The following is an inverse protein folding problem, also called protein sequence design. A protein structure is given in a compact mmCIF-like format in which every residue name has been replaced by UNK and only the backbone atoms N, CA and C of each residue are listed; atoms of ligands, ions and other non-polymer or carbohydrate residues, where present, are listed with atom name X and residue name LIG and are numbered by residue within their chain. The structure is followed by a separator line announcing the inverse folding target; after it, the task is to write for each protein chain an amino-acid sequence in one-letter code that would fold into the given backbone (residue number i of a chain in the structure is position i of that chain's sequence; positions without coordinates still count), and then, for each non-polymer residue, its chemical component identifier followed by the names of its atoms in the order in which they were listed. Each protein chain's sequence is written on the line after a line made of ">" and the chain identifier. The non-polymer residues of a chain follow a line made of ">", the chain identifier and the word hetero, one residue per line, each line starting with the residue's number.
data_IF_652098193856
#
_entry.id   IF_652098193856
#
_cell.length_a   1.000
_cell.length_b   1.000
_cell.length_c   1.000
_cell.angle_alpha   90.00
_cell.angle_beta   90.00
_cell.angle_gamma   90.00
#
_symmetry.space_group_name_H-M   'P 1'
#
loop_
_entity.id
_entity.type
_entity.pdbx_description
1 polymer ?
#
# COMPACT_ATOMS: atom_id res chain seq x y z
N UNK A 1 -1.39 -4.92 -19.70
CA UNK A 1 0.16 -3.94 -18.99
C UNK A 1 0.99 -4.95 -20.17
N UNK A 2 2.14 -4.21 -20.31
CA UNK A 2 3.42 -4.46 -20.88
C UNK A 2 4.38 -4.61 -19.83
N UNK A 3 5.19 -5.43 -20.06
CA UNK A 3 6.39 -5.68 -18.98
C UNK A 3 7.27 -4.17 -18.81
N UNK A 4 7.79 -4.17 -17.83
CA UNK A 4 8.86 -3.29 -17.86
C UNK A 4 10.00 -3.37 -18.83
N UNK A 5 10.91 -2.21 -18.79
CA UNK A 5 12.29 -2.54 -19.04
C UNK A 5 12.93 -1.62 -18.57
N UNK A 6 14.09 -2.13 -17.88
CA UNK A 6 15.23 -1.09 -17.51
C UNK A 6 15.81 -0.63 -18.50
N UNK A 7 16.27 0.98 -18.50
CA UNK A 7 17.15 1.58 -19.48
C UNK A 7 18.07 2.22 -18.45
N UNK A 8 19.41 2.52 -18.81
CA UNK A 8 20.44 2.84 -18.30
C UNK A 8 20.63 4.18 -19.05
N UNK A 9 20.37 5.60 -18.40
CA UNK A 9 20.36 6.62 -18.78
C UNK A 9 21.62 7.64 -18.30
N UNK A 10 21.51 8.75 -18.70
CA UNK A 10 23.12 9.29 -18.24
C UNK A 10 23.07 9.86 -16.90
N UNK A 11 21.47 10.11 -15.92
CA UNK A 11 21.63 10.44 -14.39
C UNK A 11 21.00 8.78 -13.68
N UNK A 12 21.12 7.82 -14.42
CA UNK A 12 20.61 6.74 -13.67
C UNK A 12 19.50 5.59 -14.47
N UNK A 13 19.05 4.37 -14.21
CA UNK A 13 18.31 3.65 -14.52
C UNK A 13 17.14 4.13 -14.88
N UNK A 14 16.40 3.98 -15.38
CA UNK A 14 14.95 4.22 -16.28
C UNK A 14 13.73 3.23 -15.89
N UNK A 15 13.21 3.25 -15.97
CA UNK A 15 11.96 2.24 -16.00
C UNK A 15 10.71 2.00 -16.73
N UNK A 16 10.72 1.74 -18.26
CA UNK A 16 9.59 1.57 -19.31
C UNK A 16 8.51 0.75 -18.99
N UNK A 17 7.17 1.71 -18.92
CA UNK A 17 6.11 0.11 -19.29
C UNK A 17 4.90 1.29 -20.10
N UNK A 18 4.11 0.42 -20.12
CA UNK A 18 2.48 0.86 -21.07
C UNK A 18 1.40 0.08 -20.37
N UNK A 19 0.75 1.07 -19.88
CA UNK A 19 -0.45 0.60 -19.27
C UNK A 19 -1.82 1.03 -20.63
N UNK A 20 -3.18 0.41 -20.67
CA UNK A 20 -4.12 -0.02 -21.28
C UNK A 20 -5.09 1.64 -20.81
N UNK A 21 -5.92 2.05 -21.16
CA UNK A 21 -6.46 3.21 -20.77
C UNK A 21 -7.85 2.90 -19.36
N UNK A 22 -8.08 1.50 -19.81
CA UNK A 22 -9.13 0.65 -18.76
C UNK A 22 -7.95 0.54 -17.22
N UNK A 23 -6.90 0.34 -17.89
CA UNK A 23 -5.91 -0.46 -16.76
C UNK A 23 -5.15 1.00 -15.95
N UNK A 24 -5.10 1.78 -16.42
CA UNK A 24 -5.12 3.14 -15.72
C UNK A 24 -6.24 4.01 -15.15
N UNK A 25 -6.94 4.08 -15.87
CA UNK A 25 -7.97 4.06 -14.76
C UNK A 25 -8.54 3.08 -13.69
N UNK A 26 -8.74 2.26 -13.57
CA UNK A 26 -9.13 1.31 -12.23
C UNK A 26 -7.57 1.21 -11.53
N UNK A 27 -6.32 1.46 -11.99
CA UNK A 27 -5.28 1.54 -11.04
C UNK A 27 -5.63 2.67 -10.32
N UNK A 28 -5.69 4.03 -10.85
CA UNK A 28 -6.10 5.31 -10.39
C UNK A 28 -7.62 5.07 -9.10
N UNK A 29 -8.80 4.62 -9.88
CA UNK A 29 -9.74 4.49 -8.69
C UNK A 29 -8.78 3.75 -7.77
N UNK A 30 -8.47 2.32 -7.82
CA UNK A 30 -8.30 2.03 -6.84
C UNK A 30 -7.01 2.66 -5.49
N UNK A 31 -6.25 3.14 -6.39
CA UNK A 31 -5.13 3.97 -5.39
C UNK A 31 -5.88 5.09 -4.56
N UNK A 32 -6.78 5.55 -5.23
CA UNK A 32 -7.52 6.79 -5.13
C UNK A 32 -8.45 6.12 -3.80
N UNK A 33 -8.71 5.19 -3.91
CA UNK A 33 -9.75 4.70 -2.70
C UNK A 33 -9.15 4.36 -1.35
N UNK A 34 -7.68 4.14 -1.80
CA UNK A 34 -6.70 3.66 -0.52
C UNK A 34 -6.31 5.08 -0.06
N UNK A 35 -5.85 6.09 -0.88
CA UNK A 35 -5.76 8.03 -0.35
C UNK A 35 -6.72 7.93 0.33
N UNK A 36 -8.26 7.92 0.36
CA UNK A 36 -9.57 8.30 0.72
C UNK A 36 -9.13 7.55 2.30
N UNK A 37 -9.09 6.14 2.32
CA UNK A 37 -9.07 5.89 3.71
C UNK A 37 -7.55 6.16 4.22
N UNK A 38 -6.84 6.18 4.02
CA UNK A 38 -5.30 6.86 4.84
C UNK A 38 -6.27 8.61 5.25
N UNK A 39 -6.62 9.35 4.52
CA UNK A 39 -7.04 10.49 4.94
C UNK A 39 -8.06 10.28 5.97
N UNK A 40 -9.03 9.51 5.78
CA UNK A 40 -10.24 9.47 6.80
C UNK A 40 -9.29 9.01 7.88
N UNK A 41 -8.47 8.07 7.71
CA UNK A 41 -7.72 7.72 9.17
C UNK A 41 -6.98 8.74 9.71
N UNK A 42 -6.04 9.59 9.11
CA UNK A 42 -5.42 10.55 10.17
C UNK A 42 -6.12 11.88 10.41
N UNK A 43 -7.11 12.04 9.64
CA UNK A 43 -8.59 13.41 10.38
C UNK A 43 -9.24 12.93 11.15
N UNK A 44 -9.21 11.64 11.30
CA UNK A 44 -10.08 10.72 12.89
C UNK A 44 -9.02 11.03 14.24
N UNK A 45 -7.65 11.15 13.58
CA UNK A 45 -6.96 11.02 15.03
C UNK A 45 -7.23 12.26 16.05
N UNK A 46 -7.17 11.60 17.67
CA UNK A 46 -7.44 13.16 18.51
C UNK A 46 -6.36 13.95 18.36
N UNK A 47 -6.93 15.39 18.53
CA UNK A 47 -6.52 16.67 18.56
C UNK A 47 -5.53 16.24 19.92
N UNK A 48 -3.97 16.20 19.90
CA UNK A 48 -3.23 15.92 21.05
C UNK A 48 -2.73 17.69 21.45
N UNK A 49 -2.95 18.38 23.00
CA UNK A 49 -2.80 19.36 23.03
C UNK A 49 -1.53 19.85 23.06
N UNK A 50 -0.50 18.76 23.52
CA UNK A 50 0.64 18.89 23.00
C UNK A 50 1.21 18.62 21.79
N UNK A 51 0.47 18.85 20.69
CA UNK A 51 1.14 19.32 19.50
C UNK A 51 1.07 20.22 18.94
N UNK A 52 0.05 20.97 19.49
CA UNK A 52 -0.06 22.48 19.36
C UNK A 52 1.15 23.12 19.82
N UNK A 53 2.04 22.22 21.14
CA UNK A 53 3.02 23.37 21.90
C UNK A 53 4.44 22.50 21.32
N UNK A 54 4.46 21.42 20.50
CA UNK A 54 5.67 20.68 20.24
C UNK A 54 6.00 20.84 18.64
N UNK A 55 4.61 20.58 17.90
CA UNK A 55 5.03 20.45 16.53
C UNK A 55 4.62 19.07 16.08
N UNK A 56 4.90 17.84 16.96
CA UNK A 56 4.60 16.66 17.08
C UNK A 56 3.23 15.76 16.66
N UNK A 57 3.14 15.76 15.26
CA UNK A 57 1.74 14.84 15.30
C UNK A 57 1.83 13.53 15.74
N UNK A 58 0.71 13.34 16.65
CA UNK A 58 0.26 11.92 17.50
C UNK A 58 -0.42 11.65 16.67
N UNK A 59 -0.42 10.28 16.33
CA UNK A 59 -1.35 9.57 15.51
C UNK A 59 -2.08 8.34 16.55
N UNK A 60 -3.17 7.65 16.10
CA UNK A 60 -4.08 6.90 17.19
C UNK A 60 -3.37 5.52 18.19
N UNK A 61 -3.61 5.86 18.82
CA UNK A 61 -3.28 4.99 20.44
C UNK A 61 -3.76 3.53 19.86
N UNK A 62 -5.43 3.45 19.66
CA UNK A 62 -5.71 2.26 19.14
C UNK A 62 -5.37 1.88 17.73
N UNK A 63 -5.73 0.38 17.35
CA UNK A 63 -5.68 0.20 15.74
C UNK A 63 -6.72 0.20 15.30
N UNK A 64 -6.57 0.49 13.72
CA UNK A 64 -7.75 0.36 12.91
C UNK A 64 -8.79 -0.22 13.33
N UNK A 65 -9.99 -0.34 13.20
CA UNK A 65 -11.05 -1.00 13.36
C UNK A 65 -10.82 -2.36 11.86
N UNK A 66 -11.77 -1.54 11.21
CA UNK A 66 -11.58 -2.63 9.32
C UNK A 66 -9.82 -3.13 9.30
N UNK A 67 -10.64 -4.33 8.81
CA UNK A 67 -9.02 -5.66 8.34
C UNK A 67 -8.07 -4.69 7.33
N UNK A 68 -8.65 -4.11 6.90
CA UNK A 68 -7.94 -3.63 5.79
C UNK A 68 -6.95 -2.84 5.82
N UNK A 69 -7.00 -1.37 6.99
CA UNK A 69 -6.20 -0.98 7.43
C UNK A 69 -5.27 -1.11 8.35
N UNK A 70 -6.09 -2.31 9.07
CA UNK A 70 -5.04 -3.35 9.96
C UNK A 70 -3.69 -3.91 9.19
N UNK A 71 -4.11 -4.28 8.01
CA UNK A 71 -3.04 -4.90 6.97
C UNK A 71 -1.76 -3.94 6.54
N UNK A 72 -2.67 -2.44 6.70
CA UNK A 72 -1.85 -1.77 5.91
C UNK A 72 -1.35 -0.79 6.55
N UNK A 73 -1.65 -0.46 8.44
CA UNK A 73 -1.20 -0.04 9.53
C UNK A 73 -1.35 -1.38 10.37
N UNK A 74 -0.32 -2.51 10.52
CA UNK A 74 -0.23 -3.27 11.31
C UNK A 74 0.09 -3.11 12.96
N UNK A 75 0.09 -3.90 13.53
CA UNK A 75 0.83 -3.54 15.19
C UNK A 75 2.19 -3.93 14.56
N UNK A 76 2.80 -2.89 15.80
CA UNK A 76 4.79 -3.60 15.26
C UNK A 76 5.15 -4.37 16.13
N UNK A 77 4.32 -4.58 17.16
CA UNK A 77 4.71 -5.96 18.09
C UNK A 77 3.67 -7.15 18.14
N UNK A 78 3.73 -8.53 17.66
CA UNK A 78 3.00 -9.82 17.70
C UNK A 78 3.91 -10.61 18.97
N UNK A 79 3.24 -10.84 19.87
CA UNK A 79 3.49 -11.85 20.85
C UNK A 79 3.90 -13.26 20.29
N UNK A 80 4.90 -14.11 20.59
CA UNK A 80 5.25 -15.83 20.28
C UNK A 80 4.28 -16.74 20.72
N UNK A 81 4.17 -16.40 22.22
CA UNK A 81 3.82 -17.15 22.90
C UNK A 81 2.28 -16.09 23.65
N UNK A 82 1.76 -16.52 24.14
CA UNK A 82 1.12 -16.11 25.49
C UNK A 82 1.53 -15.96 26.78
N UNK A 83 1.12 -14.98 27.43
CA UNK A 83 2.43 -14.54 28.13
C UNK A 83 1.38 -14.48 29.17
N UNK A 84 1.76 -15.11 30.26
CA UNK A 84 0.70 -15.30 31.73
C UNK A 84 0.35 -14.37 32.34
N UNK A 85 0.74 -12.64 31.88
CA UNK A 85 0.34 -11.59 32.76
C UNK A 85 -0.98 -10.99 31.47
N UNK A 86 -1.01 -11.60 30.55
CA UNK A 86 -2.50 -11.24 29.34
C UNK A 86 -1.45 -10.47 28.18
N UNK A 87 -2.21 -10.13 27.70
CA UNK A 87 -2.22 -9.19 26.30
C UNK A 87 -1.67 -7.71 26.97
N UNK A 88 -2.38 -7.21 27.86
CA UNK A 88 -2.22 -5.63 28.05
C UNK A 88 -0.87 -5.48 27.93
N UNK A 89 0.61 -5.63 28.31
CA UNK A 89 2.11 -5.26 28.22
C UNK A 89 2.40 -4.67 26.46
N UNK A 90 1.56 -6.16 25.12
CA UNK A 90 2.26 -5.63 24.07
C UNK A 90 1.18 -4.66 23.66
N UNK A 91 -0.10 -4.61 24.16
CA UNK A 91 -0.90 -3.96 23.53
C UNK A 91 -0.74 -2.62 24.05
N UNK A 92 0.10 -2.25 25.48
CA UNK A 92 0.10 -0.72 25.65
C UNK A 92 1.04 -0.64 24.59
N UNK A 93 2.10 -1.44 24.47
CA UNK A 93 3.37 -1.33 23.84
C UNK A 93 2.90 -0.51 22.25
N UNK A 94 2.28 -1.21 21.46
CA UNK A 94 2.02 -1.05 20.30
C UNK A 94 1.24 0.49 20.04
N UNK A 95 0.54 0.59 21.78
CA UNK A 95 -0.39 1.67 21.63
C UNK A 95 0.61 2.80 21.61
N UNK A 96 1.49 2.78 22.41
CA UNK A 96 2.36 3.95 22.46
C UNK A 96 3.73 4.15 20.70
N UNK A 97 3.60 2.90 20.36
CA UNK A 97 4.63 2.97 19.16
C UNK A 97 3.92 3.38 17.95
N UNK A 98 2.28 3.06 17.80
CA UNK A 98 1.33 3.45 16.83
C UNK A 98 1.51 5.29 17.15
N UNK A 99 1.19 5.70 18.32
CA UNK A 99 0.87 7.21 18.61
C UNK A 99 2.00 8.02 17.76
N UNK A 100 3.46 6.96 18.26
CA UNK A 100 4.49 7.55 17.61
C UNK A 100 4.74 7.79 15.98
N UNK A 101 4.29 6.52 15.30
CA UNK A 101 5.02 6.41 13.87
C UNK A 101 3.75 6.98 12.54
N UNK A 102 2.38 6.14 13.22
CA UNK A 102 1.52 6.06 12.63
C UNK A 102 1.32 7.00 11.49
N UNK A 103 1.39 8.63 12.17
CA UNK A 103 0.97 9.63 10.85
C UNK A 103 2.69 9.89 9.70
N UNK A 104 3.56 9.12 10.31
CA UNK A 104 5.12 8.92 9.08
C UNK A 104 4.59 8.03 8.14
N UNK A 105 4.14 6.68 8.71
CA UNK A 105 4.24 5.50 8.08
C UNK A 105 2.53 6.07 7.02
N UNK A 106 1.40 6.90 7.47
CA UNK A 106 0.49 6.93 6.21
C UNK A 106 1.28 8.05 5.58
N UNK A 107 1.80 8.92 5.58
CA UNK A 107 2.72 10.30 4.92
C UNK A 107 3.53 9.51 3.95
N UNK A 108 4.43 8.38 4.40
CA UNK A 108 4.65 7.83 3.41
C UNK A 108 4.28 7.20 2.10
N UNK A 109 3.48 6.42 2.60
CA UNK A 109 1.91 5.73 1.79
C UNK A 109 1.40 6.61 1.04
N UNK A 110 1.00 7.69 1.43
CA UNK A 110 0.55 8.53 0.90
C UNK A 110 1.49 9.69 -0.38
N UNK A 111 2.89 9.43 -0.21
CA UNK A 111 3.74 10.22 -1.22
C UNK A 111 3.93 9.32 -2.11
N UNK A 112 4.06 7.51 -2.18
CA UNK A 112 4.34 6.32 -2.62
C UNK A 112 3.04 6.78 -3.78
N UNK A 113 1.86 6.90 -3.37
CA UNK A 113 0.05 6.88 -4.04
C UNK A 113 0.42 8.16 -5.33
N UNK A 114 0.66 9.22 -4.45
CA UNK A 114 0.86 10.37 -5.10
C UNK A 114 1.64 10.48 -6.28
N UNK A 115 2.93 9.81 -5.96
CA UNK A 115 3.82 9.91 -7.12
C UNK A 115 3.25 8.98 -7.92
N UNK A 116 2.46 7.56 -7.92
CA UNK A 116 2.34 6.80 -9.09
C UNK A 116 0.93 7.61 -9.55
N UNK A 117 0.42 8.30 -8.94
CA UNK A 117 -0.80 8.74 -9.70
C UNK A 117 -0.01 10.44 -10.70
N UNK A 118 0.83 11.18 -10.06
CA UNK A 118 1.46 11.82 -10.80
C UNK A 118 1.83 11.47 -12.12
N UNK A 119 2.96 10.21 -12.29
CA UNK A 119 3.75 9.88 -13.00
C UNK A 119 2.85 8.56 -13.89
N UNK A 120 1.92 8.43 -13.87
CA UNK A 120 1.17 7.77 -14.53
C UNK A 120 0.04 8.20 -15.91
N UNK A 121 0.15 7.96 -17.30
CA UNK A 121 -0.55 8.60 -17.69
C UNK A 121 -1.70 8.47 -17.90
N UNK A 122 -2.32 9.58 -17.79
CA UNK A 122 -4.12 9.62 -17.72
C UNK A 122 -4.41 9.04 -18.96
N UNK A 123 -5.40 8.44 -19.00
CA UNK A 123 -5.91 7.12 -19.96
C UNK A 123 -5.01 6.41 -20.42
N UNK A 124 -3.88 6.37 -20.06
CA UNK A 124 -2.91 5.11 -20.57
C UNK A 124 -2.05 5.32 -21.79
N UNK A 125 -0.97 4.35 -21.19
CA UNK A 125 0.34 4.44 -22.81
C UNK A 125 1.42 4.46 -22.15
N UNK A 126 2.08 4.49 -22.84
CA UNK A 126 4.34 4.66 -22.46
C UNK A 126 3.84 5.42 -21.85
N UNK A 127 5.25 5.26 -20.54
CA UNK A 127 5.33 6.22 -19.17
C UNK A 127 6.97 5.57 -19.02
N UNK A 128 7.63 6.65 -18.17
CA UNK A 128 9.14 6.43 -17.90
C UNK A 128 8.92 6.78 -16.23
N UNK A 129 9.75 5.90 -15.63
CA UNK A 129 9.96 6.39 -14.47
C UNK A 129 11.48 6.25 -13.78
N UNK A 130 12.04 7.26 -12.94
CA UNK A 130 13.07 7.33 -12.34
C UNK A 130 12.93 6.06 -11.59
N UNK A 131 14.24 6.01 -10.91
CA UNK A 131 14.21 4.61 -9.81
C UNK A 131 13.84 5.42 -8.58
N UNK A 132 13.40 6.04 -7.78
CA UNK A 132 12.53 6.97 -6.90
C UNK A 132 10.95 6.13 -7.29
N UNK A 133 10.84 6.91 -8.18
CA UNK A 133 9.09 6.66 -8.78
C UNK A 133 8.66 5.52 -9.04
N UNK A 134 10.05 4.44 -9.33
CA UNK A 134 9.52 2.65 -9.56
C UNK A 134 9.59 2.29 -7.82
N UNK A 135 10.32 2.76 -7.24
CA UNK A 135 9.93 2.45 -5.65
C UNK A 135 8.85 2.81 -4.70
N UNK A 136 8.12 4.11 -5.53
CA UNK A 136 7.07 4.33 -5.18
C UNK A 136 5.89 3.61 -5.53
N UNK A 137 5.63 3.58 -7.34
CA UNK A 137 5.17 2.62 -7.55
C UNK A 137 4.48 1.31 -6.92
N UNK A 138 6.19 0.41 -6.72
CA UNK A 138 6.48 -0.59 -5.91
C UNK A 138 5.63 -0.94 -4.53
N UNK A 139 5.64 0.25 -3.98
CA UNK A 139 4.88 0.82 -2.57
C UNK A 139 3.77 0.68 -2.29
N UNK A 140 3.24 1.57 -3.53
CA UNK A 140 1.78 1.79 -3.64
C UNK A 140 1.29 0.53 -4.26
N UNK A 141 1.83 0.09 -5.02
CA UNK A 141 0.51 -1.20 -5.53
C UNK A 141 0.91 -2.26 -4.71
N UNK A 142 2.01 -2.47 -4.16
CA UNK A 142 1.92 -3.01 -2.65
C UNK A 142 0.87 -3.07 -1.71
N UNK A 143 0.56 -2.29 -1.35
CA UNK A 143 -0.49 -1.55 -0.84
C UNK A 143 -1.90 -2.18 -1.19
N UNK A 144 -2.56 -1.45 -2.13
CA UNK A 144 -3.56 -1.62 -2.93
C UNK A 144 -3.66 -3.46 -2.81
N UNK A 145 -2.47 -4.25 -3.31
CA UNK A 145 -2.05 -5.29 -3.34
C UNK A 145 -2.85 -6.50 -1.87
N UNK A 146 -2.01 -5.29 -1.03
CA UNK A 146 -2.27 -6.35 0.59
C UNK A 146 -3.91 -5.66 0.64
N UNK A 147 -4.93 -4.54 0.65
CA UNK A 147 -5.74 -3.98 0.90
C UNK A 147 -6.75 -5.24 0.11
N UNK A 148 -6.33 -5.12 -1.04
CA UNK A 148 -7.49 -5.91 -1.87
C UNK A 148 -7.33 -7.97 -1.73
N UNK A 149 -6.09 -8.21 -1.32
CA UNK A 149 -5.80 -9.40 -0.53
C UNK A 149 -6.51 -9.79 0.63
N UNK A 150 -6.55 -8.84 1.77
CA UNK A 150 -7.23 -8.88 2.84
C UNK A 150 -9.19 -9.04 2.45
N UNK A 151 -9.38 -8.24 1.40
CA UNK A 151 -10.81 -7.93 1.19
C UNK A 151 -10.97 -9.34 0.83
N UNK A 152 -10.15 -10.56 0.03
CA UNK A 152 -10.93 -11.40 -0.55
C UNK A 152 -10.22 -12.65 -0.19
N UNK A 153 -9.68 -11.97 1.46
CA UNK A 153 -9.20 -13.24 2.57
C UNK A 153 -8.31 -14.54 1.63
N UNK A 154 -7.72 -13.84 1.01
CA UNK A 154 -6.26 -14.96 0.24
C UNK A 154 -5.45 -14.86 1.11
N UNK A 155 -5.25 -16.21 1.30
CA UNK A 155 -4.19 -17.14 2.45
C UNK A 155 -2.87 -17.58 1.40
N UNK A 156 -2.15 -18.41 2.05
CA UNK A 156 -1.35 -19.56 2.01
C UNK A 156 -1.92 -20.78 0.74
N UNK A 157 -2.81 -20.95 1.07
CA UNK A 157 -3.69 -21.87 0.34
C UNK A 157 -5.03 -21.35 -0.19
N UNK A 158 -5.23 -19.93 -0.31
CA UNK A 158 -6.23 -19.43 -1.42
C UNK A 158 -6.57 -19.65 -2.56
N UNK A 159 -7.30 -19.71 -3.03
CA UNK A 159 -7.75 -20.56 -4.64
C UNK A 159 -7.00 -19.64 -5.47
N UNK A 160 -6.00 -20.43 -6.32
CA UNK A 160 -5.69 -19.62 -7.56
C UNK A 160 -6.77 -18.97 -8.56
N UNK A 161 -7.85 -19.44 -8.67
CA UNK A 161 -9.18 -18.80 -9.27
C UNK A 161 -10.28 -19.05 -8.30
N UNK A 162 -11.35 -18.06 -8.82
CA UNK A 162 -13.01 -18.66 -8.67
C UNK A 162 -13.60 -18.59 -9.70
N UNK A 163 -14.51 -19.45 -9.16
CA UNK A 163 -15.91 -19.72 -10.42
C UNK A 163 -16.68 -18.18 -10.90
N UNK A 164 -16.45 -17.72 -12.49
CA UNK A 164 -16.88 -17.21 -13.31
C UNK A 164 -17.97 -16.10 -12.37
N UNK A 165 -19.12 -16.95 -11.80
CA UNK A 165 -20.33 -16.11 -11.45
C UNK A 165 -19.74 -15.43 -10.05
N UNK A 166 -18.71 -16.01 -9.40
CA UNK A 166 -18.35 -15.49 -7.94
C UNK A 166 -18.04 -14.05 -8.07
N UNK A 167 -19.01 -13.35 -6.80
CA UNK A 167 -19.10 -12.02 -6.79
C UNK A 167 -17.72 -11.79 -6.85
N UNK A 168 -16.96 -11.95 -6.19
CA UNK A 168 -15.41 -11.48 -6.00
C UNK A 168 -14.42 -11.84 -7.10
N UNK A 169 -14.91 -12.96 -8.46
CA UNK A 169 -14.19 -12.93 -9.47
C UNK A 169 -12.83 -12.25 -10.26
N UNK A 170 -14.07 -11.15 -10.58
CA UNK A 170 -13.05 -9.79 -11.17
C UNK A 170 -11.62 -9.37 -9.69
N UNK A 171 -12.65 -9.04 -8.71
CA UNK A 171 -11.55 -8.35 -7.21
C UNK A 171 -10.17 -9.34 -7.42
N UNK A 172 -10.16 -10.93 -7.75
CA UNK A 172 -9.39 -11.95 -7.71
C UNK A 172 -8.55 -11.69 -9.38
N UNK A 173 -8.76 -11.24 -10.40
CA UNK A 173 -8.30 -11.01 -11.33
C UNK A 173 -7.44 -9.71 -10.98
N UNK A 174 -8.35 -8.74 -10.77
CA UNK A 174 -7.34 -7.52 -10.42
C UNK A 174 -6.03 -7.56 -9.41
N UNK A 175 -6.33 -8.31 -8.37
CA UNK A 175 -5.43 -8.82 -7.52
C UNK A 175 -4.13 -9.36 -8.08
N UNK A 176 -4.77 -10.36 -8.60
CA UNK A 176 -3.39 -11.13 -9.78
C UNK A 176 -2.73 -10.21 -11.10
N UNK A 177 -3.21 -9.50 -11.05
CA UNK A 177 -2.64 -8.29 -12.69
C UNK A 177 -1.80 -7.70 -11.66
N UNK A 178 -2.30 -6.71 -10.76
CA UNK A 178 -1.50 -6.01 -9.89
C UNK A 178 -0.49 -7.13 -8.91
N UNK A 179 -0.52 -8.45 -8.62
CA UNK A 179 0.70 -9.00 -8.51
C UNK A 179 1.61 -9.13 -9.60
N UNK A 180 1.37 -9.32 -10.97
CA UNK A 180 2.33 -9.56 -11.94
C UNK A 180 2.96 -8.42 -12.07
N UNK A 181 2.08 -7.18 -12.00
CA UNK A 181 3.08 -5.98 -12.42
C UNK A 181 3.88 -5.15 -11.57
N UNK A 182 3.53 -5.67 -10.08
CA UNK A 182 4.72 -5.14 -9.45
C UNK A 182 6.02 -6.36 -9.11
N UNK A 183 5.54 -7.69 -9.25
CA UNK A 183 6.42 -8.05 -9.75
C UNK A 183 7.32 -7.99 -11.00
N UNK A 184 6.76 -8.10 -12.16
CA UNK A 184 7.79 -7.01 -12.99
C UNK A 184 8.55 -5.81 -12.50
N UNK A 185 8.06 -4.94 -12.04
CA UNK A 185 9.12 -3.95 -11.53
C UNK A 185 9.66 -3.67 -10.34
N UNK A 186 10.12 -5.20 -9.88
CA UNK A 186 10.64 -5.56 -8.85
C UNK A 186 11.72 -6.37 -9.24
N UNK A 187 11.37 -7.03 -10.16
CA UNK A 187 12.54 -7.48 -10.92
C UNK A 187 13.49 -6.53 -11.41
N UNK A 188 13.08 -6.00 -12.68
CA UNK A 188 13.51 -4.92 -13.03
C UNK A 188 14.80 -3.53 -11.86
N UNK A 189 14.18 -3.81 -11.09
CA UNK A 189 14.67 -3.01 -9.55
C UNK A 189 16.02 -3.44 -9.46
N UNK A 190 15.82 -5.14 -9.21
CA UNK A 190 16.80 -5.52 -8.94
C UNK A 190 17.87 -6.00 -10.03
N UNK A 191 18.08 -5.71 -11.04
CA UNK A 191 18.91 -6.11 -12.41
C UNK A 191 18.38 -7.97 -12.56
N UNK A 192 17.42 -8.03 -12.80
CA UNK A 192 17.14 -9.86 -12.51
C UNK A 192 16.47 -10.11 -13.26
#
# INVERSE_FOLDING_TARGET
>A
MRKWKRVEAADGPRFRSALEGHEAALLSSLVGSMLGMLDERESSAPADELEAITGIKTGHSRPPEDATMKRLLPDFFRPQTDHPAGSGTAESLNSALRGLHEPQIIDAKRQAAQRLLDTMPDGGGKFELTEDDAHAWAAAVNDVRLALGTLLEIGPDGPDRLPPEHPMAGHLDVYQWLTVLQEYLVLELTGK
#
